data_IF_105401637986
#
_entry.id   IF_105401637986
#
_cell.length_a   1.000
_cell.length_b   1.000
_cell.length_c   1.000
_cell.angle_alpha   90.00
_cell.angle_beta   90.00
_cell.angle_gamma   90.00
#
_symmetry.space_group_name_H-M   'P 1'
#
loop_
_entity.id
_entity.type
_entity.pdbx_description
1 polymer ?
#
# COMPACT_ATOMS: atom_id res chain seq x y z
N UNK A 1 -2.57 17.39 6.79
CA UNK A 1 -2.27 16.15 6.41
C UNK A 1 -1.48 15.82 4.87
N UNK A 2 -0.87 15.41 4.54
CA UNK A 2 0.16 14.73 3.29
C UNK A 2 -0.44 14.47 2.65
N UNK A 3 -0.38 14.13 1.41
CA UNK A 3 -0.99 12.69 0.22
C UNK A 3 0.25 12.64 0.14
N UNK A 4 0.16 10.91 0.07
CA UNK A 4 1.06 10.71 -0.31
C UNK A 4 1.28 9.81 -1.99
N UNK A 5 0.25 10.10 -2.55
CA UNK A 5 -0.38 9.24 -3.52
C UNK A 5 1.07 9.76 -4.85
N UNK A 6 1.32 8.54 -5.52
CA UNK A 6 2.60 9.08 -6.90
C UNK A 6 1.71 9.63 -7.67
N UNK A 7 0.72 9.31 -7.90
CA UNK A 7 -0.03 9.99 -8.96
C UNK A 7 -0.35 11.24 -8.83
N UNK A 8 -0.36 12.16 -7.47
CA UNK A 8 -0.55 13.31 -7.11
C UNK A 8 0.58 14.13 -6.67
N UNK A 9 1.85 13.21 -6.75
CA UNK A 9 3.15 14.00 -6.47
C UNK A 9 3.74 14.15 -7.36
N UNK A 10 3.91 13.08 -8.34
CA UNK A 10 5.16 13.12 -9.52
C UNK A 10 5.08 14.03 -10.17
N UNK A 11 4.79 15.04 -10.24
CA UNK A 11 4.72 16.43 -10.70
C UNK A 11 4.73 17.51 -10.22
N UNK A 12 4.67 16.88 -8.84
CA UNK A 12 5.67 18.35 -7.73
C UNK A 12 7.14 18.52 -8.04
N UNK A 13 7.21 19.62 -7.60
CA UNK A 13 9.10 20.10 -7.58
C UNK A 13 9.49 19.70 -6.30
N UNK A 14 8.86 19.20 -5.82
CA UNK A 14 9.47 18.49 -4.43
C UNK A 14 9.71 16.74 -4.48
N UNK A 15 9.25 16.54 -5.48
CA UNK A 15 9.43 14.87 -5.85
C UNK A 15 10.76 15.01 -6.54
N UNK A 16 11.20 13.32 -5.56
CA UNK A 16 12.54 13.09 -6.17
C UNK A 16 12.32 12.05 -6.74
N UNK A 17 12.44 11.46 -7.87
CA UNK A 17 12.96 10.50 -8.76
C UNK A 17 13.94 9.72 -8.24
N UNK A 18 13.98 8.45 -8.00
CA UNK A 18 14.87 7.29 -7.47
C UNK A 18 15.29 6.48 -8.40
N UNK A 19 16.31 6.00 -9.13
CA UNK A 19 16.79 5.14 -10.01
C UNK A 19 17.32 4.20 -9.83
N UNK A 20 17.71 4.32 -8.02
CA UNK A 20 18.93 3.51 -7.27
C UNK A 20 17.85 3.01 -6.24
N UNK A 21 17.68 1.52 -6.43
CA UNK A 21 16.91 1.27 -5.50
C UNK A 21 17.49 1.36 -3.70
N UNK A 22 18.66 1.79 -3.19
CA UNK A 22 19.54 1.64 -2.34
C UNK A 22 19.55 3.28 -1.94
N UNK A 23 19.11 4.01 -2.53
CA UNK A 23 18.57 5.78 -1.69
C UNK A 23 17.82 5.87 -1.24
N UNK A 24 18.31 6.40 -0.27
CA UNK A 24 16.98 6.51 0.99
C UNK A 24 16.74 8.39 1.00
N UNK A 25 16.65 9.06 0.09
CA UNK A 25 16.58 10.41 0.09
C UNK A 25 15.44 10.86 -1.03
N UNK A 26 15.09 10.03 -2.08
CA UNK A 26 13.84 10.00 -2.65
C UNK A 26 12.31 9.82 -2.51
N UNK A 27 11.67 10.55 -3.12
CA UNK A 27 10.00 10.61 -2.59
C UNK A 27 9.60 9.02 -2.56
N UNK A 28 9.97 8.62 -3.71
CA UNK A 28 9.89 6.71 -4.07
C UNK A 28 11.09 5.98 -3.20
N UNK A 29 10.40 5.17 -1.99
CA UNK A 29 11.69 4.57 -1.69
C UNK A 29 11.03 2.71 -1.60
N UNK A 30 11.86 1.75 -1.52
CA UNK A 30 11.73 0.66 -1.19
C UNK A 30 11.14 0.48 0.17
N UNK A 31 10.09 0.16 0.45
CA UNK A 31 9.53 -0.37 1.77
C UNK A 31 10.32 -0.98 2.80
N UNK A 32 11.34 -1.97 2.68
CA UNK A 32 12.40 -2.86 3.17
C UNK A 32 13.55 -1.91 3.83
N UNK A 33 13.67 -0.46 3.50
CA UNK A 33 15.01 0.49 3.38
C UNK A 33 13.83 1.75 4.16
N UNK A 34 12.38 1.72 4.37
CA UNK A 34 11.66 2.72 4.96
C UNK A 34 11.31 2.07 6.29
N UNK A 35 11.30 0.58 6.53
CA UNK A 35 10.97 0.03 7.63
C UNK A 35 12.28 0.14 8.63
N UNK A 36 13.61 -0.25 7.70
CA UNK A 36 15.35 -0.24 8.33
C UNK A 36 15.41 1.09 9.14
N UNK A 37 14.72 2.20 8.51
CA UNK A 37 15.33 3.52 8.53
C UNK A 37 14.54 3.63 9.90
N UNK A 38 12.70 3.11 10.13
CA UNK A 38 11.86 3.80 10.94
C UNK A 38 12.41 2.74 12.43
N UNK A 39 12.62 1.39 12.30
CA UNK A 39 13.57 0.94 12.98
C UNK A 39 14.59 1.93 13.78
N UNK A 40 15.49 2.16 13.30
CA UNK A 40 16.66 3.01 14.02
C UNK A 40 16.38 3.61 14.55
N UNK A 41 14.92 4.55 13.72
CA UNK A 41 14.56 5.81 14.61
C UNK A 41 13.77 5.48 15.89
N UNK A 42 13.00 4.60 15.92
CA UNK A 42 12.16 4.50 16.73
C UNK A 42 11.95 2.91 17.81
N UNK A 43 12.89 1.93 17.10
CA UNK A 43 12.95 0.78 17.86
C UNK A 43 12.49 -0.77 17.13
N UNK A 44 12.96 -1.20 17.26
CA UNK A 44 12.52 -2.56 16.44
C UNK A 44 10.76 -3.10 17.12
N UNK A 45 10.54 -2.88 18.23
CA UNK A 45 9.79 -3.27 18.73
C UNK A 45 8.23 -2.64 18.13
N UNK A 46 8.86 -0.98 18.01
CA UNK A 46 7.30 -0.39 17.87
C UNK A 46 7.09 -0.56 16.25
N UNK A 47 7.96 -0.80 15.65
CA UNK A 47 7.96 -0.83 14.11
C UNK A 47 6.99 -2.18 13.82
N UNK A 48 7.14 -3.25 14.61
CA UNK A 48 7.14 -4.78 14.52
C UNK A 48 5.43 -4.76 15.36
N UNK A 49 5.24 -3.88 16.04
CA UNK A 49 3.92 -3.58 16.60
C UNK A 49 2.87 -2.58 15.25
N UNK A 50 3.62 -1.89 14.75
CA UNK A 50 3.02 -1.18 13.48
C UNK A 50 2.54 -1.87 12.63
N UNK A 51 3.72 -2.57 12.18
CA UNK A 51 3.15 -3.37 11.00
C UNK A 51 2.16 -4.53 11.47
N UNK A 52 2.02 -4.88 12.38
CA UNK A 52 0.87 -5.82 12.93
C UNK A 52 -0.02 -4.80 12.94
N UNK A 53 -0.10 -3.74 13.07
CA UNK A 53 -1.81 -3.20 13.05
C UNK A 53 -2.22 -3.02 11.85
N UNK A 54 -1.03 -2.33 10.61
CA UNK A 54 -1.49 -2.24 9.33
C UNK A 54 -2.17 -3.59 8.61
N UNK A 55 -1.10 -4.80 8.71
CA UNK A 55 -1.83 -6.06 8.16
C UNK A 55 -3.24 -6.32 9.03
N UNK A 56 -3.91 -5.74 10.33
CA UNK A 56 -4.51 -5.95 11.04
C UNK A 56 -5.57 -5.13 10.18
N UNK A 57 -5.28 -3.51 9.67
CA UNK A 57 -6.33 -2.94 9.29
C UNK A 57 -6.60 -3.16 7.67
N UNK A 58 -5.46 -3.65 6.68
CA UNK A 58 -5.76 -4.19 5.86
C UNK A 58 -6.65 -5.32 5.78
N UNK A 59 -6.74 -6.21 6.91
CA UNK A 59 -7.78 -7.24 6.53
C UNK A 59 -9.06 -7.03 6.88
N UNK A 60 -9.28 -6.37 7.69
CA UNK A 60 -10.48 -5.19 8.17
C UNK A 60 -11.00 -4.43 7.09
N UNK A 61 -10.33 -3.86 6.09
CA UNK A 61 -10.61 -3.32 5.11
C UNK A 61 -11.24 -4.20 3.94
N UNK A 62 -10.47 -5.17 3.67
CA UNK A 62 -11.03 -6.01 2.33
C UNK A 62 -12.23 -6.90 3.35
N UNK A 63 -12.36 -7.75 4.20
CA UNK A 63 -13.53 -8.08 4.30
C UNK A 63 -14.32 -7.60 4.61
N UNK A 64 -14.39 -6.14 4.91
CA UNK A 64 -15.44 -5.16 4.82
C UNK A 64 -16.17 -5.32 3.19
N UNK A 65 -15.59 -4.82 2.32
CA UNK A 65 -15.79 -4.84 0.71
C UNK A 65 -15.99 -6.32 -0.03
N UNK A 66 -15.26 -7.01 0.24
CA UNK A 66 -15.21 -8.30 -0.48
C UNK A 66 -16.33 -9.09 -1.13
N UNK A 67 -17.75 -8.90 -0.16
CA UNK A 67 -18.80 -9.29 -0.76
C UNK A 67 -19.33 -8.64 -1.80
N UNK A 68 -18.96 -7.15 -1.60
CA UNK A 68 -19.98 -6.43 -2.92
C UNK A 68 -18.37 -6.24 -4.12
N UNK A 69 -17.27 -6.34 -3.69
CA UNK A 69 -16.09 -6.48 -5.16
C UNK A 69 -16.56 -7.78 -5.92
N UNK A 70 -17.06 -9.07 -4.79
CA UNK A 70 -17.47 -10.45 -5.70
C UNK A 70 -18.46 -10.04 -6.62
N UNK A 71 -19.90 -9.83 -6.25
CA UNK A 71 -21.04 -9.18 -7.28
C UNK A 71 -20.62 -7.94 -8.22
N UNK A 72 -19.96 -7.11 -7.79
CA UNK A 72 -19.30 -6.32 -9.27
C UNK A 72 -18.82 -7.35 -10.04
N UNK A 73 -17.40 -8.36 -9.75
CA UNK A 73 -16.43 -9.06 -10.48
C UNK A 73 -17.03 -10.36 -11.61
N UNK A 74 -18.39 -10.96 -10.56
CA UNK A 74 -19.27 -11.43 -11.69
C UNK A 74 -20.20 -11.34 -12.14
N UNK A 75 -20.64 -9.92 -12.26
CA UNK A 75 -21.57 -9.01 -13.29
C UNK A 75 -20.90 -8.85 -14.38
N UNK A 76 -19.31 -8.13 -14.09
CA UNK A 76 -18.00 -7.84 -15.77
C UNK A 76 -17.76 -9.22 -16.17
N UNK A 77 -17.69 -9.98 -15.65
CA UNK A 77 -17.08 -11.32 -16.19
C UNK A 77 -17.79 -12.19 -17.89
N UNK A 78 -17.35 -12.12 -18.29
CA UNK A 78 -17.98 -12.68 -19.88
C UNK A 78 -18.38 -14.06 -19.22
N UNK A 79 -19.63 -14.45 -19.89
CA UNK A 79 -20.29 -15.68 -19.49
C UNK A 79 -19.36 -17.26 -19.89
N UNK A 80 -19.04 -17.56 -19.02
CA UNK A 80 -17.74 -19.39 -19.17
C UNK A 80 -16.93 -18.76 -18.39
N UNK A 81 -16.63 -17.68 -17.68
CA UNK A 81 -15.56 -17.95 -17.20
C UNK A 81 -15.52 -17.80 -15.42
N UNK A 82 -14.40 -18.55 -15.03
CA UNK A 82 -14.34 -19.10 -13.32
C UNK A 82 -14.01 -17.78 -13.44
N UNK A 83 -14.29 -17.21 -11.97
CA UNK A 83 -14.22 -16.03 -11.25
C UNK A 83 -13.14 -16.19 -10.14
N UNK A 84 -12.32 -17.51 -10.23
CA UNK A 84 -11.29 -17.86 -9.46
C UNK A 84 -9.61 -17.54 -10.08
N UNK A 85 -9.67 -16.93 -11.20
CA UNK A 85 -8.47 -16.86 -11.61
C UNK A 85 -8.08 -14.91 -11.55
N UNK A 86 -9.24 -14.51 -10.89
CA UNK A 86 -8.88 -13.04 -10.88
C UNK A 86 -8.38 -12.44 -9.92
N UNK A 87 -7.64 -11.33 -9.92
CA UNK A 87 -7.18 -10.78 -8.43
C UNK A 87 -7.46 -9.53 -8.53
N UNK A 88 -7.66 -8.76 -7.66
CA UNK A 88 -7.78 -7.20 -7.54
C UNK A 88 -6.77 -6.77 -6.84
N UNK A 89 -6.07 -5.68 -7.05
CA UNK A 89 -4.88 -4.45 -7.17
C UNK A 89 -5.61 -3.77 -6.22
N UNK A 90 -5.54 -3.51 -4.73
CA UNK A 90 -5.62 -2.56 -3.57
C UNK A 90 -4.51 -1.33 -3.34
N UNK A 91 -4.56 -0.36 -3.10
CA UNK A 91 -3.59 0.67 -2.83
C UNK A 91 -4.00 1.14 -1.46
N UNK A 92 -3.67 1.50 -0.67
CA UNK A 92 -3.82 2.19 0.94
C UNK A 92 -3.15 2.80 1.13
N UNK A 93 -3.39 4.13 1.29
CA UNK A 93 -2.30 5.48 2.11
C UNK A 93 -2.78 5.35 3.59
N UNK A 94 -1.79 5.03 3.94
CA UNK A 94 -1.57 5.29 5.43
C UNK A 94 -0.78 6.29 5.95
N UNK A 95 -1.52 7.21 6.85
CA UNK A 95 -1.10 8.39 7.61
C UNK A 95 -0.66 8.15 8.97
N UNK A 96 0.35 8.84 9.13
CA UNK A 96 0.87 8.85 10.74
C UNK A 96 0.64 10.22 11.15
N UNK A 97 -0.26 10.47 12.71
CA UNK A 97 -0.20 10.85 13.10
C UNK A 97 0.59 11.29 14.38
#
# INVERSE_FOLDING_TARGET
MHLTNYSLNKRSVHYKHTTDESQTDGSKRKLTLVWKQLSEMFGNERIERTKILIKDLINKTILAVVPQLKVEHEIELPRGKKPDLSCFQVEFDIFFF
#
